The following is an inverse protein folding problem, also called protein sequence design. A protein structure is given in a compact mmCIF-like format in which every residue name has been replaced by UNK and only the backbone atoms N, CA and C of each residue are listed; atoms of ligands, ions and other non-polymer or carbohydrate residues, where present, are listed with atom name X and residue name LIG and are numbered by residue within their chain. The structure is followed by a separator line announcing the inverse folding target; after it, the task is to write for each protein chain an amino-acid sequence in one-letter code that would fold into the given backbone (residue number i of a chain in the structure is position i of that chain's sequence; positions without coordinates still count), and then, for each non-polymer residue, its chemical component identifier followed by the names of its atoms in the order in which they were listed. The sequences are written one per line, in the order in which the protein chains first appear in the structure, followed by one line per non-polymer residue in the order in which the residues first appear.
data_IF_550021074073
#
_entry.id   IF_550021074073
#
_cell.length_a   1.000
_cell.length_b   1.000
_cell.length_c   1.000
_cell.angle_alpha   90.00
_cell.angle_beta   90.00
_cell.angle_gamma   90.00
#
_symmetry.space_group_name_H-M   'P 1'
#
loop_
_entity.id
_entity.type
_entity.pdbx_description
1 polymer ?
#
# COMPACT_ATOMS: atom_id res chain seq x y z
N UNK A 1 -8.03 18.70 26.04
CA UNK A 1 -8.06 18.37 24.78
C UNK A 1 -8.22 19.67 23.72
N UNK A 2 -7.43 19.61 22.42
CA UNK A 2 -7.76 20.65 21.75
C UNK A 2 -8.65 20.17 20.93
N UNK A 3 -9.74 20.80 20.27
CA UNK A 3 -10.76 20.31 19.28
C UNK A 3 -10.43 20.21 17.97
N UNK A 4 -9.75 18.81 17.18
CA UNK A 4 -9.32 19.08 16.02
C UNK A 4 -10.78 19.83 14.76
N UNK A 5 -10.32 21.17 14.35
CA UNK A 5 -10.80 21.58 13.47
C UNK A 5 -10.98 20.79 12.33
N UNK A 6 -12.55 20.89 11.39
CA UNK A 6 -12.77 19.99 10.48
C UNK A 6 -11.60 20.95 9.42
N UNK A 7 -11.36 20.13 8.06
CA UNK A 7 -10.49 20.75 7.24
C UNK A 7 -10.94 21.43 6.48
N UNK A 8 -10.69 22.95 6.81
CA UNK A 8 -11.24 24.38 6.09
C UNK A 8 -10.40 24.76 4.70
N UNK A 9 -11.18 25.42 3.62
CA UNK A 9 -10.60 26.09 2.62
C UNK A 9 -10.18 27.10 3.61
N UNK A 10 -9.06 27.40 3.37
CA UNK A 10 -7.77 28.51 3.41
C UNK A 10 -8.57 29.91 2.90
N UNK A 11 -8.89 29.39 1.70
CA UNK A 11 -9.42 31.28 0.93
C UNK A 11 -10.89 31.56 0.98
N UNK A 12 -11.86 30.49 1.57
CA UNK A 12 -12.99 30.68 1.19
C UNK A 12 -14.08 30.72 3.01
N UNK A 13 -13.36 29.97 3.75
CA UNK A 13 -13.55 29.30 4.90
C UNK A 13 -14.44 28.31 5.65
N UNK A 14 -14.71 27.91 3.91
CA UNK A 14 -15.61 26.74 4.09
C UNK A 14 -15.03 25.46 4.82
N UNK A 15 -15.84 24.78 5.69
CA UNK A 15 -15.46 23.52 6.23
C UNK A 15 -15.78 22.37 5.42
N UNK A 16 -15.20 21.93 5.06
CA UNK A 16 -15.47 20.27 4.68
C UNK A 16 -15.36 18.75 5.20
N UNK A 17 -17.21 18.35 5.07
CA UNK A 17 -17.46 16.67 5.67
C UNK A 17 -16.72 16.06 5.12
N UNK A 18 -15.08 15.07 5.25
CA UNK A 18 -15.31 14.13 3.99
C UNK A 18 -15.33 12.86 4.57
N UNK A 19 -15.97 11.84 4.27
CA UNK A 19 -15.89 10.83 4.98
C UNK A 19 -14.79 9.61 4.29
N UNK A 20 -13.79 9.53 5.11
CA UNK A 20 -12.47 8.45 4.62
C UNK A 20 -13.53 7.07 4.59
N UNK A 21 -13.30 6.40 3.60
CA UNK A 21 -13.68 4.98 3.22
C UNK A 21 -13.51 4.32 4.31
N UNK A 22 -14.14 3.67 4.83
CA UNK A 22 -14.46 2.55 6.39
C UNK A 22 -13.59 1.28 5.97
N UNK A 23 -13.12 0.52 7.06
CA UNK A 23 -12.64 1.06 8.35
C UNK A 23 -11.66 0.36 8.20
N UNK A 24 -9.99 1.65 8.00
CA UNK A 24 -8.51 1.70 8.22
C UNK A 24 -8.14 2.44 8.04
N UNK A 25 -8.67 4.05 7.35
CA UNK A 25 -7.58 5.10 6.53
C UNK A 25 -6.68 6.05 8.07
N UNK A 26 -7.03 5.51 8.97
CA UNK A 26 -6.48 6.16 9.86
C UNK A 26 -5.13 5.04 10.66
N UNK A 27 -5.36 3.80 10.32
CA UNK A 27 -4.38 2.70 10.61
C UNK A 27 -3.59 2.13 9.96
N UNK A 28 -3.94 2.62 8.31
CA UNK A 28 -3.27 2.47 7.23
C UNK A 28 -1.66 2.76 7.00
N UNK A 29 -0.95 2.54 7.06
CA UNK A 29 0.21 2.94 6.33
C UNK A 29 0.36 3.63 5.14
N UNK A 30 0.67 4.63 4.80
CA UNK A 30 0.95 5.25 3.46
C UNK A 30 2.03 5.32 3.26
N UNK A 31 2.26 4.30 1.74
CA UNK A 31 3.37 4.46 1.00
C UNK A 31 3.71 5.46 -0.40
N UNK A 32 2.72 6.18 -0.59
CA UNK A 32 2.55 7.52 -1.80
C UNK A 32 1.48 8.18 -1.71
N UNK A 33 1.43 8.93 -2.93
CA UNK A 33 0.32 9.75 -2.75
C UNK A 33 0.77 10.68 -4.52
N UNK A 34 -0.04 10.84 -4.83
CA UNK A 34 -0.19 11.54 -6.33
C UNK A 34 -1.22 11.48 -7.22
N UNK A 35 -1.64 12.77 -7.95
CA UNK A 35 -2.73 13.22 -8.58
C UNK A 35 -4.04 13.47 -8.09
N UNK A 36 -4.21 13.34 -6.93
CA UNK A 36 -5.37 13.37 -5.63
C UNK A 36 -5.46 11.92 -5.08
N UNK A 37 -4.86 10.83 -5.20
CA UNK A 37 -4.58 9.78 -4.80
C UNK A 37 -3.45 9.21 -3.75
N UNK A 38 -3.90 8.46 -2.82
CA UNK A 38 -3.01 8.40 -1.22
C UNK A 38 -3.00 7.05 -1.50
N UNK A 39 -1.59 6.14 -1.88
CA UNK A 39 -1.80 4.56 -1.76
C UNK A 39 -1.47 4.19 -0.33
N UNK A 40 -2.18 3.51 0.30
CA UNK A 40 -2.04 2.60 1.46
C UNK A 40 -1.77 0.68 1.47
N UNK A 41 -1.71 0.19 2.33
CA UNK A 41 -2.24 -0.94 2.41
C UNK A 41 -3.13 -1.09 3.16
N UNK A 42 -3.74 -2.59 2.71
CA UNK A 42 -4.64 -2.95 3.42
C UNK A 42 -4.49 -4.02 4.92
N UNK A 43 -5.42 -4.44 5.25
CA UNK A 43 -5.19 -5.60 6.38
C UNK A 43 -4.18 -6.48 6.22
N UNK A 44 -4.51 -7.28 4.99
CA UNK A 44 -3.38 -8.20 4.45
C UNK A 44 -2.50 -7.81 3.65
N UNK A 45 -1.54 -6.49 3.98
CA UNK A 45 -0.43 -5.68 3.03
C UNK A 45 -0.88 -5.91 1.57
N UNK A 46 -2.26 -5.93 1.14
CA UNK A 46 -2.48 -5.63 -0.15
C UNK A 46 -2.19 -3.70 -0.29
N UNK A 47 -1.60 -3.43 -1.79
CA UNK A 47 -1.56 -2.04 -1.74
C UNK A 47 -2.88 -1.17 -2.28
N UNK A 48 -3.31 -0.57 -2.26
CA UNK A 48 -4.30 0.19 -2.79
C UNK A 48 -4.58 1.40 -3.05
N UNK A 49 -5.12 2.36 -4.27
CA UNK A 49 -5.16 3.94 -3.77
C UNK A 49 -6.45 4.02 -3.45
N UNK A 50 -6.51 4.94 -2.59
CA UNK A 50 -7.86 5.82 -2.68
C UNK A 50 -7.68 7.55 -3.17
N UNK A 51 -8.60 7.52 -3.46
CA UNK A 51 -9.11 9.31 -3.64
C UNK A 51 -9.74 9.79 -1.96
N UNK A 52 -8.81 10.42 -1.42
CA UNK A 52 -10.04 11.12 0.17
C UNK A 52 -11.24 11.50 -0.02
N UNK A 53 -11.47 12.36 -1.48
CA UNK A 53 -12.54 13.35 -2.11
C UNK A 53 -13.44 12.82 -2.38
N UNK A 54 -13.43 11.57 -3.43
CA UNK A 54 -14.48 10.81 -4.52
C UNK A 54 -14.82 9.88 -3.62
N UNK A 55 -14.02 9.15 -2.62
CA UNK A 55 -14.16 7.94 -2.38
C UNK A 55 -13.92 6.82 -2.84
N UNK A 56 -13.53 6.91 -4.40
CA UNK A 56 -12.71 5.89 -5.05
C UNK A 56 -11.62 5.22 -4.46
N UNK A 57 -11.54 3.97 -5.06
CA UNK A 57 -10.53 3.02 -4.73
C UNK A 57 -9.61 2.37 -6.08
N UNK A 58 -8.84 1.75 -6.28
CA UNK A 58 -7.81 1.35 -7.15
C UNK A 58 -7.71 0.27 -6.44
N UNK A 59 -7.22 -1.45 -6.57
CA UNK A 59 -6.58 -1.96 -6.28
C UNK A 59 -5.36 -2.16 -6.84
N UNK A 60 -4.29 -2.51 -6.62
CA UNK A 60 -2.64 -2.86 -7.44
C UNK A 60 -2.50 -4.60 -6.78
N UNK A 61 -1.60 -4.92 -7.47
CA UNK A 61 -1.90 -6.36 -7.88
C UNK A 61 -1.43 -7.32 -5.98
N UNK A 62 -1.84 -8.09 -5.71
CA UNK A 62 -1.67 -8.21 -4.25
C UNK A 62 0.07 -8.66 -3.70
N UNK A 63 -0.16 -8.33 -2.56
CA UNK A 63 1.41 -8.59 -2.13
C UNK A 63 2.06 -10.30 -2.40
N UNK A 64 1.28 -11.22 -2.72
CA UNK A 64 1.70 -12.44 -3.01
C UNK A 64 1.78 -12.27 -4.46
N UNK A 65 1.65 -11.42 -5.34
CA UNK A 65 2.22 -10.72 -6.60
C UNK A 65 3.49 -10.77 -6.96
N UNK A 66 4.13 -9.86 -5.84
CA UNK A 66 5.61 -10.25 -5.67
C UNK A 66 6.46 -11.61 -5.69
N UNK A 67 7.16 -11.35 -6.99
CA UNK A 67 8.16 -13.07 -6.94
C UNK A 67 8.59 -13.39 -5.53
N UNK A 68 9.23 -12.64 -4.40
CA UNK A 68 9.75 -13.39 -3.37
C UNK A 68 8.77 -13.51 -2.05
N UNK A 69 7.41 -13.59 -2.51
CA UNK A 69 6.56 -13.23 -1.49
C UNK A 69 5.46 -14.11 -1.53
N UNK A 70 5.55 -15.24 -0.59
CA UNK A 70 4.49 -16.36 -0.52
C UNK A 70 3.55 -16.51 0.66
N UNK A 71 2.40 -16.59 0.73
CA UNK A 71 1.33 -17.07 1.36
C UNK A 71 1.40 -17.78 2.22
N UNK A 72 1.17 -18.27 3.25
CA UNK A 72 1.22 -19.23 4.13
C UNK A 72 -0.29 -18.76 4.99
N UNK A 73 0.22 -19.83 6.57
CA UNK A 73 -0.80 -19.62 7.62
C UNK A 73 0.02 -19.77 8.83
N UNK A 74 -0.20 -18.91 10.05
CA UNK A 74 0.45 -19.21 11.15
C UNK A 74 -0.44 -20.58 11.97
N UNK A 75 0.30 -21.06 13.06
CA UNK A 75 0.10 -22.18 13.94
C UNK A 75 -1.70 -21.90 14.04
N UNK A 76 -2.09 -20.49 14.05
CA UNK A 76 -3.78 -20.58 14.46
C UNK A 76 -4.59 -20.19 13.25
N UNK A 77 -3.53 -20.75 12.08
CA UNK A 77 -4.73 -20.51 10.65
C UNK A 77 -4.83 -19.13 10.40
N UNK A 78 -4.06 -18.00 10.85
CA UNK A 78 -4.12 -16.63 10.25
C UNK A 78 -3.19 -16.32 9.43
N UNK A 79 -3.70 -15.70 8.41
CA UNK A 79 -2.69 -15.01 7.06
C UNK A 79 -1.34 -14.81 7.71
N UNK A 80 -0.54 -15.14 6.91
CA UNK A 80 1.08 -15.26 6.71
C UNK A 80 1.64 -15.19 5.84
N UNK A 81 2.66 -14.46 5.86
CA UNK A 81 3.65 -14.23 4.64
C UNK A 81 4.96 -15.02 4.91
N UNK A 82 5.63 -16.15 3.79
CA UNK A 82 7.71 -15.81 3.72
C UNK A 82 7.91 -14.96 2.77
N UNK A 83 8.98 -14.54 3.43
CA UNK A 83 9.98 -13.78 2.16
C UNK A 83 10.98 -14.65 1.79
N UNK A 84 11.04 -14.79 0.49
CA UNK A 84 12.08 -15.57 -0.43
C UNK A 84 13.36 -14.74 -0.17
N UNK A 85 14.84 -15.36 0.10
CA UNK A 85 16.11 -14.49 -0.37
C UNK A 85 16.02 -13.34 0.65
N UNK A 86 15.35 -13.02 1.76
CA UNK A 86 15.73 -12.32 2.86
C UNK A 86 16.82 -12.92 3.58
N UNK A 87 18.14 -12.51 2.51
CA UNK A 87 19.73 -12.70 3.95
C UNK A 87 19.89 -11.79 4.38
N UNK A 88 19.39 -11.31 5.61
CA UNK A 88 19.11 -10.87 6.79
C UNK A 88 19.75 -11.61 7.66
N UNK A 89 20.53 -10.70 9.19
CA UNK A 89 20.96 -11.54 9.72
C UNK A 89 20.79 -12.82 10.61
N UNK A 90 21.91 -13.37 11.17
CA UNK A 90 21.32 -14.76 11.79
C UNK A 90 20.21 -14.30 13.25
N UNK A 91 18.93 -14.96 12.69
CA UNK A 91 17.73 -15.14 13.67
C UNK A 91 16.64 -14.15 12.51
N UNK A 92 16.49 -13.66 11.54
CA UNK A 92 15.37 -13.16 10.71
C UNK A 92 14.32 -14.61 11.15
N UNK A 93 12.95 -14.07 10.98
CA UNK A 93 12.14 -15.00 11.19
C UNK A 93 11.38 -14.81 9.53
N UNK A 94 11.12 -16.15 9.16
CA UNK A 94 10.82 -16.85 7.97
C UNK A 94 9.55 -16.22 7.23
N UNK A 95 8.76 -15.95 8.45
CA UNK A 95 7.28 -16.18 8.68
C UNK A 95 7.17 -14.30 8.98
N UNK A 96 5.86 -13.92 8.51
CA UNK A 96 5.50 -12.40 8.81
C UNK A 96 3.88 -12.46 8.68
N UNK A 97 3.57 -11.54 10.02
CA UNK A 97 2.34 -11.49 10.18
C UNK A 97 1.71 -10.21 9.15
N UNK A 98 0.65 -10.23 8.20
CA UNK A 98 0.19 -8.59 7.93
C UNK A 98 0.58 -7.82 8.12
N UNK A 99 0.28 -7.77 9.48
CA UNK A 99 1.33 -6.05 9.90
C UNK A 99 2.81 -5.88 9.47
N UNK A 100 3.24 -7.21 10.12
CA UNK A 100 5.06 -6.88 10.41
C UNK A 100 5.43 -6.76 8.40
N UNK A 101 5.02 -7.75 7.68
CA UNK A 101 4.73 -7.64 6.21
C UNK A 101 5.07 -6.17 5.40
N UNK A 102 3.65 -5.37 6.07
CA UNK A 102 3.95 -4.14 5.47
C UNK A 102 5.03 -2.89 5.86
N UNK A 103 5.19 -3.37 7.11
CA UNK A 103 5.90 -2.49 7.80
C UNK A 103 7.85 -2.56 7.09
N UNK A 104 7.26 -3.96 6.84
CA UNK A 104 9.15 -4.46 6.34
C UNK A 104 9.25 -4.17 5.24
N UNK A 105 8.40 -4.83 4.14
CA UNK A 105 8.49 -4.97 2.78
C UNK A 105 8.34 -3.51 1.55
N UNK A 106 7.24 -2.78 2.60
CA UNK A 106 7.22 -1.86 1.67
C UNK A 106 7.81 -0.28 2.08
N UNK A 107 8.88 0.10 0.85
CA UNK A 107 9.73 1.64 1.38
C UNK A 107 8.25 2.77 0.93
N UNK A 108 8.15 2.72 -0.76
CA UNK A 108 7.38 4.00 -1.32
C UNK A 108 6.78 3.26 -2.62
N UNK A 109 6.00 3.79 -2.62
CA UNK A 109 4.92 3.89 -4.18
C UNK A 109 4.90 5.03 -5.17
N UNK A 110 4.73 5.07 -5.88
CA UNK A 110 5.00 6.32 -7.24
C UNK A 110 3.75 6.12 -8.49
N UNK A 111 3.30 6.88 -8.53
CA UNK A 111 2.04 6.58 -9.68
C UNK A 111 2.56 7.59 -11.01
N UNK A 112 2.40 6.97 -11.96
CA UNK A 112 2.94 7.88 -13.45
C UNK A 112 1.81 8.96 -13.85
N UNK A 113 0.12 8.51 -13.29
CA UNK A 113 -0.61 9.07 -13.27
C UNK A 113 -1.70 9.34 -12.91
N UNK A 114 -3.33 9.73 -12.34
CA UNK A 114 -4.07 9.20 -11.79
C UNK A 114 -4.51 7.71 -12.14
N UNK A 115 -4.45 6.52 -10.99
CA UNK A 115 -5.04 5.76 -10.89
C UNK A 115 -6.22 5.21 -11.56
N UNK A 116 -7.34 6.30 -11.91
CA UNK A 116 -8.35 6.26 -12.46
C UNK A 116 -7.82 6.36 -13.98
N UNK A 117 -7.13 6.21 -14.58
CA UNK A 117 -6.83 5.85 -16.19
C UNK A 117 -6.36 4.85 -16.26
N UNK A 118 -6.37 3.71 -15.65
CA UNK A 118 -6.92 2.26 -15.59
C UNK A 118 -5.29 1.35 -15.86
N UNK A 119 -4.85 1.14 -16.98
CA UNK A 119 -4.01 0.12 -17.44
C UNK A 119 -2.51 1.67 -18.10
N UNK A 120 -3.58 2.65 -18.16
CA UNK A 120 -2.29 4.02 -18.53
C UNK A 120 -1.92 4.38 -17.14
N UNK A 121 -2.07 3.81 -15.89
CA UNK A 121 -1.58 4.63 -14.90
C UNK A 121 -0.34 2.93 -14.03
N UNK A 122 0.69 3.54 -14.14
CA UNK A 122 1.98 2.84 -14.04
C UNK A 122 2.40 3.08 -12.35
N UNK A 123 2.08 2.09 -11.79
CA UNK A 123 2.27 1.90 -10.01
C UNK A 123 4.21 1.56 -10.05
N UNK A 124 5.09 1.95 -9.61
CA UNK A 124 6.02 1.85 -9.50
C UNK A 124 6.57 1.66 -7.85
N UNK A 125 6.56 0.55 -7.51
CA UNK A 125 6.88 0.23 -5.79
C UNK A 125 8.66 -0.02 -5.79
N UNK A 126 8.87 0.82 -4.68
CA UNK A 126 10.18 0.39 -4.22
C UNK A 126 10.09 -0.42 -2.80
N UNK A 127 10.78 -2.13 -2.31
CA UNK A 127 10.63 -2.81 -1.71
C UNK A 127 11.83 -3.06 -1.41
N UNK A 128 11.82 -4.23 -0.22
CA UNK A 128 12.98 -4.83 0.53
C UNK A 128 13.94 -3.25 0.99
N UNK A 129 14.94 -4.07 2.00
CA UNK A 129 15.88 -3.53 2.45
C UNK A 129 16.76 -2.68 1.63
N UNK A 130 17.00 -3.33 0.25
CA UNK A 130 18.37 -3.04 -0.28
C UNK A 130 17.46 -2.52 -1.29
N UNK A 131 16.34 -2.05 -1.11
CA UNK A 131 15.77 -0.78 -2.64
C UNK A 131 15.58 -1.20 -4.03
N UNK A 132 15.12 -2.87 -4.00
CA UNK A 132 14.85 -3.46 -4.96
C UNK A 132 13.46 -2.70 -5.35
N UNK A 133 13.07 -2.31 -6.86
CA UNK A 133 11.64 -1.85 -7.77
C UNK A 133 11.10 -3.12 -8.43
N UNK A 134 9.86 -2.48 -8.52
CA UNK A 134 8.81 -3.38 -9.41
C UNK A 134 7.81 -2.45 -9.64
N UNK A 135 7.17 -2.70 -10.53
CA UNK A 135 6.10 -2.18 -11.24
C UNK A 135 5.13 -3.02 -11.58
N UNK A 136 3.82 -2.28 -11.72
CA UNK A 136 2.69 -2.79 -12.86
C UNK A 136 1.79 -1.94 -13.16
N UNK A 137 0.98 -1.88 -13.98
CA UNK A 137 -0.23 -1.71 -14.66
C UNK A 137 -1.38 -1.81 -13.73
N UNK A 138 -2.04 -0.56 -13.55
CA UNK A 138 -3.62 -0.61 -12.63
C UNK A 138 -4.43 -1.92 -13.53
N UNK A 139 -5.13 -2.85 -12.96
CA UNK A 139 -5.60 -3.79 -13.47
C UNK A 139 -4.65 -5.45 -13.50
N UNK A 140 -3.11 -4.92 -13.46
CA UNK A 140 -2.42 -6.48 -13.53
C UNK A 140 -2.56 -7.01 -12.24
N UNK A 141 -2.15 -8.40 -12.16
CA UNK A 141 -2.51 -9.31 -11.15
C UNK A 141 -0.86 -9.75 -10.55
N UNK A 142 -0.06 -9.34 -11.11
CA UNK A 142 1.31 -9.27 -10.51
C UNK A 142 2.62 -8.35 -11.02
N UNK A 143 3.48 -8.14 -10.01
CA UNK A 143 4.26 -7.63 -10.11
C UNK A 143 5.41 -7.53 -10.90
N UNK A 144 5.89 -7.10 -11.74
CA UNK A 144 6.83 -7.17 -12.88
C UNK A 144 8.23 -6.19 -11.77
N UNK A 145 9.85 -6.84 -11.47
CA UNK A 145 10.98 -6.82 -10.94
C UNK A 145 11.35 -5.97 -12.05
N UNK A 146 12.27 -5.04 -11.65
CA UNK A 146 13.19 -4.43 -12.46
C UNK A 146 14.73 -4.85 -12.04
N UNK A 147 15.28 -5.49 -12.85
CA UNK A 147 16.54 -5.86 -12.76
C UNK A 147 17.43 -4.92 -13.38
#
# INVERSE_FOLDING_TARGET
MTPTLPPSNPSSGAAFKVRLPGPAFRSSYVFGSGHGWIVAADEESNLQALNPLTGAQVDFPPVTGLYHVESCSDDQGRSAYNLRDDVMAPGARDVYTPLELRLYLYHRVYLSCSPSAGAECIVLLLHKHNGEMSFARVGDDMWTRIS
#
